data_IF_198449917079
#
_entry.id   IF_198449917079
#
_cell.length_a   1.000
_cell.length_b   1.000
_cell.length_c   1.000
_cell.angle_alpha   90.00
_cell.angle_beta   90.00
_cell.angle_gamma   90.00
#
_symmetry.space_group_name_H-M   'P 1'
#
loop_
_entity.id
_entity.type
_entity.pdbx_description
1 polymer ?
#
# COMPACT_ATOMS: atom_id res chain seq x y z
N UNK A 1 7.41 -13.05 0.82
CA UNK A 1 7.97 -12.79 -0.84
C UNK A 1 7.48 -11.14 -1.23
N UNK A 2 7.98 -9.68 -1.13
CA UNK A 2 7.35 -8.65 -1.27
C UNK A 2 7.59 -8.54 -2.78
N UNK A 3 6.63 -8.23 -3.32
CA UNK A 3 6.15 -8.01 -4.76
C UNK A 3 7.73 -6.90 -5.25
N UNK A 4 8.68 -7.28 -6.08
CA UNK A 4 9.56 -6.70 -6.91
C UNK A 4 8.85 -6.04 -8.01
N UNK A 5 8.16 -5.38 -8.66
CA UNK A 5 7.50 -5.18 -9.84
C UNK A 5 7.46 -3.57 -10.13
N UNK A 6 7.66 -2.52 -10.99
CA UNK A 6 7.29 -1.45 -11.42
C UNK A 6 6.43 -1.04 -11.98
N UNK A 7 5.11 -1.87 -11.54
CA UNK A 7 3.86 -1.71 -12.31
C UNK A 7 2.87 -2.01 -10.88
N UNK A 8 3.12 -1.01 -9.90
CA UNK A 8 2.02 -1.07 -8.68
C UNK A 8 1.82 -2.35 -7.93
N UNK A 9 3.02 -2.66 -6.76
CA UNK A 9 2.98 -3.10 -6.10
C UNK A 9 2.25 -2.88 -4.66
N UNK A 10 1.64 -3.78 -3.67
CA UNK A 10 0.81 -3.55 -2.56
C UNK A 10 1.88 -3.30 -1.25
N UNK A 11 1.93 -1.76 -1.38
CA UNK A 11 2.48 -0.83 0.28
C UNK A 11 1.77 -1.54 0.81
N UNK A 12 2.45 -2.07 2.33
CA UNK A 12 1.76 -2.54 3.64
C UNK A 12 2.86 -1.59 4.84
N UNK A 13 2.21 -1.02 5.96
CA UNK A 13 2.87 -0.88 6.91
C UNK A 13 3.95 -1.69 7.61
N UNK A 14 4.36 -2.70 7.04
CA UNK A 14 6.06 -3.33 7.14
C UNK A 14 6.99 -2.72 5.94
N UNK A 15 6.03 -2.49 5.10
CA UNK A 15 7.82 -2.01 3.95
C UNK A 15 7.69 -0.69 4.53
N UNK A 16 6.48 0.51 4.96
CA UNK A 16 7.08 1.28 5.42
C UNK A 16 8.10 1.26 6.57
N UNK A 17 7.78 0.48 7.39
CA UNK A 17 8.33 0.25 8.55
C UNK A 17 9.54 0.24 8.34
N UNK A 18 10.44 -0.74 7.26
CA UNK A 18 11.19 -1.56 6.63
C UNK A 18 12.39 -0.12 6.30
N UNK A 19 11.46 0.57 5.52
CA UNK A 19 12.14 1.89 4.82
C UNK A 19 12.19 3.09 6.02
N UNK A 20 11.51 3.22 6.98
CA UNK A 20 12.04 4.26 7.69
C UNK A 20 13.15 3.95 8.73
N UNK A 21 13.35 2.54 9.00
CA UNK A 21 14.43 1.71 9.78
C UNK A 21 15.77 2.14 8.50
N UNK A 22 15.82 1.51 7.56
CA UNK A 22 16.86 1.51 6.34
C UNK A 22 17.42 3.32 6.22
N UNK A 23 16.11 4.27 6.33
CA UNK A 23 16.56 5.41 5.68
C UNK A 23 16.62 6.55 6.90
N UNK A 24 16.28 6.37 7.70
CA UNK A 24 16.56 7.45 9.40
C UNK A 24 17.22 6.60 10.27
N UNK A 25 17.30 5.59 10.83
CA UNK A 25 18.02 4.51 11.23
C UNK A 25 17.00 4.88 12.39
N UNK A 26 15.98 4.78 12.35
CA UNK A 26 15.27 4.24 13.67
C UNK A 26 14.00 3.47 13.24
N UNK A 27 14.41 2.73 14.70
CA UNK A 27 12.92 1.43 14.33
C UNK A 27 11.63 1.82 15.24
N UNK A 28 10.93 1.56 14.79
CA UNK A 28 9.43 1.67 14.90
C UNK A 28 8.76 0.35 15.03
N UNK A 29 8.21 0.26 15.99
CA UNK A 29 6.77 -0.96 15.92
C UNK A 29 5.74 -0.83 15.05
N UNK A 30 5.07 -1.87 14.65
CA UNK A 30 4.42 -1.45 13.55
C UNK A 30 2.89 -0.48 13.77
N UNK A 31 2.50 -0.67 14.69
CA UNK A 31 1.59 -0.01 15.36
C UNK A 31 1.91 1.87 14.98
N UNK A 32 3.23 2.22 15.58
CA UNK A 32 3.70 3.50 16.03
C UNK A 32 3.92 3.77 14.21
N UNK A 33 4.28 3.21 13.26
CA UNK A 33 4.11 3.34 11.49
C UNK A 33 2.62 3.73 11.46
N UNK A 34 1.64 3.15 11.88
CA UNK A 34 0.08 3.35 11.66
C UNK A 34 -0.06 4.82 12.53
N UNK A 35 0.55 5.46 13.53
CA UNK A 35 0.06 6.19 14.27
C UNK A 35 0.76 7.64 13.65
N UNK A 36 1.76 7.00 13.36
CA UNK A 36 2.61 8.17 12.55
C UNK A 36 2.04 8.28 11.27
N UNK A 37 1.36 7.78 10.25
CA UNK A 37 1.18 7.61 8.79
C UNK A 37 -0.11 8.95 9.14
N UNK A 38 -1.20 8.48 10.44
CA UNK A 38 -1.93 9.04 10.63
C UNK A 38 -2.19 10.77 11.03
N UNK A 39 -0.98 10.96 11.95
CA UNK A 39 -0.52 12.21 12.50
C UNK A 39 -0.31 12.78 10.77
N UNK A 40 0.06 12.24 9.85
CA UNK A 40 0.50 12.99 8.61
C UNK A 40 -0.54 12.80 7.53
N UNK A 41 -1.99 12.63 7.95
CA UNK A 41 -3.11 12.20 6.86
C UNK A 41 -2.69 11.57 5.88
N UNK A 42 -2.17 10.28 5.75
CA UNK A 42 -1.51 9.46 5.02
C UNK A 42 -1.99 7.81 5.17
N UNK A 43 -2.81 7.77 6.49
CA UNK A 43 -3.30 6.35 6.88
C UNK A 43 -3.49 5.12 5.91
N UNK A 44 -4.69 6.33 4.96
CA UNK A 44 -4.93 5.52 3.38
C UNK A 44 -4.13 5.39 2.09
N UNK A 45 -2.62 5.83 2.55
CA UNK A 45 -2.25 6.29 0.49
C UNK A 45 -1.91 4.84 0.20
N UNK A 46 -1.65 3.42 1.00
CA UNK A 46 -1.53 2.46 0.25
C UNK A 46 -1.93 1.72 -0.54
N UNK A 47 -1.29 2.09 -1.77
CA UNK A 47 -2.26 1.36 -3.65
C UNK A 47 -2.37 0.09 -4.02
N UNK A 48 -3.68 -0.37 -3.86
CA UNK A 48 -3.86 -1.65 -3.64
C UNK A 48 -3.61 -1.91 -5.16
N UNK A 49 -2.87 -3.41 -5.56
CA UNK A 49 -2.45 -4.12 -6.51
C UNK A 49 -3.60 -4.18 -7.33
N UNK A 50 -3.57 -4.24 -8.36
CA UNK A 50 -4.46 -4.29 -9.67
C UNK A 50 -4.81 -5.86 -9.89
N UNK A 51 -5.95 -6.33 -9.43
CA UNK A 51 -6.31 -7.61 -9.53
C UNK A 51 -5.63 -8.16 -11.01
N UNK A 52 -5.29 -8.94 -10.77
CA UNK A 52 -4.79 -9.89 -12.92
C UNK A 52 -6.43 -10.02 -13.42
N UNK A 53 -7.20 -10.40 -12.66
CA UNK A 53 -8.40 -10.69 -13.35
C UNK A 53 -9.41 -9.63 -13.49
N UNK A 54 -9.07 -8.13 -13.34
CA UNK A 54 -9.85 -7.15 -13.46
C UNK A 54 -10.27 -6.62 -14.63
N UNK A 55 -11.21 -7.51 -15.55
CA UNK A 55 -11.54 -6.90 -16.42
C UNK A 55 -12.89 -5.32 -16.54
N UNK A 56 -12.10 -4.25 -17.28
CA UNK A 56 -12.63 -2.98 -17.42
C UNK A 56 -14.02 -3.38 -18.04
N UNK A 57 -14.14 -4.02 -19.17
CA UNK A 57 -15.44 -4.32 -19.70
C UNK A 57 -16.37 -4.73 -18.79
N UNK A 58 -16.20 -6.08 -18.40
CA UNK A 58 -17.07 -6.39 -16.83
C UNK A 58 -17.44 -5.58 -16.06
N UNK A 59 -16.52 -4.72 -15.78
CA UNK A 59 -16.87 -3.69 -14.31
C UNK A 59 -17.84 -2.43 -15.20
N UNK A 60 -17.87 -2.12 -16.41
CA UNK A 60 -18.84 -1.11 -16.73
C UNK A 60 -20.10 -1.81 -17.43
N UNK A 61 -20.28 -3.06 -17.79
CA UNK A 61 -21.44 -3.90 -17.67
C UNK A 61 -22.01 -4.01 -16.39
N UNK A 62 -21.28 -4.16 -15.17
CA UNK A 62 -21.77 -3.85 -14.28
C UNK A 62 -22.90 -2.77 -13.90
N UNK A 63 -22.07 -1.71 -14.00
CA UNK A 63 -22.37 -0.41 -13.76
C UNK A 63 -23.79 0.21 -14.77
N UNK A 64 -24.08 -0.44 -15.72
CA UNK A 64 -24.74 0.24 -16.69
C UNK A 64 -26.32 -0.73 -15.84
N UNK A 65 -26.64 -1.58 -15.01
CA UNK A 65 -27.54 -2.16 -14.76
C UNK A 65 -28.04 -1.65 -13.65
#
# INVERSE_FOLDING_TARGET
QHAESNDGGRLIGADIQTYISKRFNVNYQLGNVYRLLHSLELSWITTRSKHPKQSKEAQEAFKKV
#
